data_IF_015410990799
#
_entry.id   IF_015410990799
#
_cell.length_a   1.000
_cell.length_b   1.000
_cell.length_c   1.000
_cell.angle_alpha   90.00
_cell.angle_beta   90.00
_cell.angle_gamma   90.00
#
_symmetry.space_group_name_H-M   'P 1'
#
loop_
_entity.id
_entity.type
_entity.pdbx_description
1 polymer ?
#
# COMPACT_ATOMS: atom_id res chain seq x y z
N UNK A 1 24.15 3.33 41.29
CA UNK A 1 23.92 3.94 40.52
C UNK A 1 22.60 4.48 40.12
N UNK A 2 21.79 5.94 40.09
CA UNK A 2 21.37 6.80 40.31
C UNK A 2 19.86 5.86 39.64
N UNK A 3 18.73 5.41 40.23
CA UNK A 3 17.30 4.88 39.94
C UNK A 3 16.10 5.66 39.88
N UNK A 4 16.52 6.88 39.82
CA UNK A 4 15.31 8.16 40.12
C UNK A 4 14.78 8.26 38.11
N UNK A 5 15.60 7.62 37.07
CA UNK A 5 15.17 7.37 35.63
C UNK A 5 14.39 6.50 35.54
N UNK A 6 14.13 5.51 36.61
CA UNK A 6 12.98 4.37 36.41
C UNK A 6 11.80 4.79 36.84
N UNK A 7 11.76 6.13 37.25
CA UNK A 7 10.41 6.81 38.07
C UNK A 7 10.13 7.80 37.09
N UNK A 8 10.60 8.28 36.37
CA UNK A 8 10.93 9.27 35.26
C UNK A 8 10.06 9.13 33.69
N UNK A 9 9.61 10.26 33.10
CA UNK A 9 9.32 10.06 32.06
C UNK A 9 9.94 8.96 31.11
N UNK A 10 8.94 8.49 30.36
CA UNK A 10 9.51 7.72 29.62
C UNK A 10 10.27 7.93 28.15
N UNK A 11 11.26 7.65 27.89
CA UNK A 11 12.27 8.61 26.91
C UNK A 11 12.23 10.12 27.03
N UNK A 12 12.75 10.30 27.84
CA UNK A 12 13.43 11.47 28.58
C UNK A 12 14.68 11.23 28.48
N UNK A 13 15.29 12.12 27.69
CA UNK A 13 16.99 12.27 27.41
C UNK A 13 17.61 11.41 29.12
N UNK A 14 16.69 11.92 30.66
CA UNK A 14 17.31 11.41 32.00
C UNK A 14 16.94 9.90 31.77
N UNK A 15 16.10 9.24 31.49
CA UNK A 15 15.54 7.78 30.98
C UNK A 15 15.98 7.85 30.04
N UNK A 16 16.59 7.57 28.80
CA UNK A 16 17.19 6.82 28.26
C UNK A 16 18.76 6.76 28.50
N UNK A 17 19.49 8.01 28.92
CA UNK A 17 20.54 7.71 29.74
C UNK A 17 20.67 6.70 30.94
N UNK A 18 19.84 6.98 32.16
CA UNK A 18 19.70 5.69 33.38
C UNK A 18 19.35 4.07 32.38
N UNK A 19 18.69 4.31 31.43
CA UNK A 19 18.37 2.71 31.08
C UNK A 19 20.17 2.17 30.46
N UNK A 20 20.85 3.06 29.68
CA UNK A 20 22.31 3.13 28.62
C UNK A 20 22.96 2.74 29.91
N UNK A 21 23.35 3.44 31.06
CA UNK A 21 24.21 3.09 32.35
C UNK A 21 23.58 2.01 33.12
N UNK A 22 22.44 1.20 32.74
CA UNK A 22 21.92 0.06 33.82
C UNK A 22 22.76 -0.93 32.91
N UNK A 23 22.53 -0.48 31.68
CA UNK A 23 22.69 -1.56 30.80
C UNK A 23 24.69 -2.26 30.28
N UNK A 24 25.18 -0.97 30.57
CA UNK A 24 26.31 -1.11 30.40
C UNK A 24 27.16 -1.63 31.93
N UNK A 25 26.49 -1.05 32.96
CA UNK A 25 26.71 -2.19 34.50
C UNK A 25 26.32 -3.40 33.97
N UNK A 26 24.88 -3.63 33.23
CA UNK A 26 24.02 -4.84 33.64
C UNK A 26 25.68 -5.90 32.63
N UNK A 27 26.25 -5.49 31.46
CA UNK A 27 26.89 -6.46 30.74
C UNK A 27 28.50 -6.42 31.49
N UNK A 28 28.44 -5.42 32.55
CA UNK A 28 30.08 -5.37 33.34
C UNK A 28 30.03 -6.54 34.04
N UNK A 29 29.08 -7.12 34.97
CA UNK A 29 28.56 -7.90 36.09
C UNK A 29 27.94 -9.07 35.68
N UNK A 30 27.40 -9.40 34.59
CA UNK A 30 26.76 -10.61 34.37
C UNK A 30 26.66 -10.86 32.87
N UNK A 31 26.81 -12.09 32.44
CA UNK A 31 26.57 -12.51 31.26
C UNK A 31 25.53 -12.86 30.52
N UNK A 32 25.96 -12.71 29.12
CA UNK A 32 24.56 -11.97 28.18
C UNK A 32 23.28 -12.81 28.33
N UNK A 33 23.23 -14.21 28.99
CA UNK A 33 22.01 -15.31 29.16
C UNK A 33 21.82 -14.73 30.93
N UNK A 34 22.25 -14.30 31.79
CA UNK A 34 21.87 -14.36 32.89
C UNK A 34 20.52 -14.00 33.48
N UNK A 35 20.12 -14.00 34.26
CA UNK A 35 18.60 -13.28 35.21
C UNK A 35 19.49 -12.67 35.31
N UNK A 36 18.44 -11.45 35.92
CA UNK A 36 19.04 -10.16 36.52
C UNK A 36 17.44 -9.86 37.18
N UNK A 37 17.36 -9.55 38.24
CA UNK A 37 16.15 -8.54 39.07
C UNK A 37 16.05 -7.49 38.09
N UNK A 38 14.99 -7.20 37.95
CA UNK A 38 13.73 -6.30 37.01
C UNK A 38 13.67 -4.70 37.90
N UNK A 39 14.41 -3.88 37.19
CA UNK A 39 14.95 -2.70 37.76
C UNK A 39 13.86 -1.69 38.10
N UNK A 40 12.38 -2.03 37.69
CA UNK A 40 11.27 -1.28 37.29
C UNK A 40 10.53 -0.74 38.46
N UNK A 41 9.84 -0.38 38.35
CA UNK A 41 9.08 0.75 39.18
C UNK A 41 7.80 -0.34 39.83
N UNK A 42 7.50 -1.34 39.08
CA UNK A 42 6.69 -1.97 39.27
C UNK A 42 7.22 -3.51 40.29
N UNK A 43 8.58 -3.65 39.88
CA UNK A 43 8.71 -4.57 40.53
C UNK A 43 9.99 -4.97 41.65
N UNK A 44 10.32 -3.81 41.72
CA UNK A 44 11.10 -2.99 42.82
C UNK A 44 12.74 -4.10 43.08
N UNK A 45 12.75 -4.89 42.02
CA UNK A 45 13.97 -5.68 42.52
C UNK A 45 13.76 -7.21 42.97
N UNK A 46 11.95 -7.48 42.84
CA UNK A 46 11.78 -8.76 43.40
C UNK A 46 11.58 -9.87 42.29
N UNK A 47 11.98 -9.59 41.32
CA UNK A 47 11.92 -10.83 40.44
C UNK A 47 12.97 -10.79 39.55
N UNK A 48 13.10 -11.41 39.07
CA UNK A 48 14.22 -12.10 38.39
C UNK A 48 13.70 -12.54 36.53
N UNK A 49 14.38 -12.29 35.83
CA UNK A 49 14.12 -12.08 34.13
C UNK A 49 15.35 -11.93 33.19
N UNK A 50 15.20 -13.04 32.11
CA UNK A 50 16.34 -13.14 31.70
C UNK A 50 16.94 -11.46 31.10
N UNK A 51 18.24 -11.08 31.23
CA UNK A 51 18.60 -10.23 30.24
C UNK A 51 18.02 -9.27 29.62
N UNK A 52 17.28 -10.01 28.48
CA UNK A 52 16.89 -9.59 27.28
C UNK A 52 15.62 -9.15 27.68
N UNK A 53 14.58 -9.97 28.53
CA UNK A 53 13.48 -9.84 28.86
C UNK A 53 13.12 -8.06 29.59
N UNK A 54 14.30 -7.98 30.20
CA UNK A 54 14.44 -6.87 31.68
C UNK A 54 14.77 -5.75 30.55
N UNK A 55 15.57 -5.85 29.33
CA UNK A 55 15.63 -4.64 28.10
C UNK A 55 14.16 -4.86 27.66
N UNK A 56 13.37 -5.05 27.03
CA UNK A 56 12.04 -5.30 26.41
C UNK A 56 11.33 -4.74 27.47
N UNK A 57 10.96 -4.95 28.97
CA UNK A 57 10.13 -4.49 29.56
C UNK A 57 10.51 -3.09 30.17
N UNK A 58 11.68 -2.81 30.24
CA UNK A 58 12.15 -1.01 30.31
C UNK A 58 11.83 -0.43 29.29
N UNK A 59 11.97 -0.76 28.26
CA UNK A 59 11.63 0.02 26.62
C UNK A 59 10.28 -0.07 26.56
N UNK A 60 9.34 -0.88 26.44
CA UNK A 60 7.94 -1.25 25.79
C UNK A 60 6.62 -1.60 26.64
N UNK A 61 7.03 -2.20 27.87
CA UNK A 61 6.25 -3.40 28.74
C UNK A 61 5.05 -2.62 28.80
N UNK A 62 3.76 -2.40 28.16
CA UNK A 62 2.73 -2.02 29.34
C UNK A 62 1.56 -3.47 29.78
N UNK A 63 1.34 -3.88 30.51
CA UNK A 63 0.51 -5.22 30.83
C UNK A 63 -1.09 -4.35 31.07
N UNK A 64 -1.20 -3.35 30.35
CA UNK A 64 -2.66 -2.70 30.21
C UNK A 64 -3.21 -3.09 29.27
N UNK A 65 -2.30 -3.29 28.01
CA UNK A 65 -2.88 -3.84 26.91
C UNK A 65 -1.62 -4.94 25.86
N UNK A 66 -1.96 -5.91 25.75
CA UNK A 66 -1.23 -7.34 25.21
C UNK A 66 -0.72 -6.82 24.08
N UNK A 67 0.59 -5.87 24.42
CA UNK A 67 1.46 -5.79 22.72
C UNK A 67 1.54 -4.43 22.99
N UNK A 68 2.25 -4.29 21.98
CA UNK A 68 2.60 -3.01 20.58
C UNK A 68 1.88 -2.12 21.08
N UNK A 69 1.78 -0.97 20.66
CA UNK A 69 0.80 0.05 20.70
C UNK A 69 0.00 -0.15 19.16
N UNK A 70 -1.03 -0.24 19.22
CA UNK A 70 -1.91 -0.04 17.23
C UNK A 70 -0.68 0.17 16.34
N UNK A 71 -0.44 1.81 16.69
CA UNK A 71 0.59 2.04 15.53
C UNK A 71 1.64 1.66 15.20
N UNK A 72 2.28 1.15 16.49
CA UNK A 72 3.29 -0.13 16.00
C UNK A 72 3.39 -1.17 15.44
N UNK A 73 1.74 -2.27 15.81
CA UNK A 73 1.60 -3.12 15.38
C UNK A 73 1.55 -2.55 13.84
N UNK A 74 0.64 -1.50 13.23
CA UNK A 74 0.51 -1.70 11.85
C UNK A 74 2.23 -1.10 11.57
N UNK A 75 2.87 -0.49 12.19
CA UNK A 75 4.13 -0.50 11.29
C UNK A 75 5.11 -1.66 11.25
N UNK A 76 4.56 -2.16 12.10
CA UNK A 76 5.27 -3.96 12.01
C UNK A 76 4.92 -4.61 10.55
N UNK A 77 3.43 -5.04 10.80
CA UNK A 77 2.52 -5.40 9.42
C UNK A 77 2.87 -4.46 7.97
N UNK A 78 3.45 -3.66 8.17
CA UNK A 78 3.60 -2.46 7.04
C UNK A 78 4.91 -3.11 6.38
N UNK A 79 6.07 -2.90 7.14
CA UNK A 79 7.20 -3.51 7.15
C UNK A 79 7.36 -5.18 6.44
N UNK A 80 6.54 -5.54 7.04
CA UNK A 80 6.67 -7.15 6.64
C UNK A 80 6.30 -7.32 5.32
N UNK A 81 5.05 -6.49 5.06
CA UNK A 81 4.30 -6.59 3.49
C UNK A 81 5.41 -6.15 2.96
N UNK A 82 6.11 -5.30 2.64
CA UNK A 82 7.36 -4.42 2.23
C UNK A 82 8.31 -5.67 2.27
N UNK A 83 8.61 -6.59 2.53
CA UNK A 83 9.60 -7.62 2.57
C UNK A 83 9.31 -8.83 1.96
N UNK A 84 7.82 -9.09 2.34
CA UNK A 84 7.13 -10.05 1.18
C UNK A 84 7.02 -9.66 0.11
N UNK A 85 6.75 -8.94 -0.77
CA UNK A 85 6.13 -8.34 -1.98
C UNK A 85 7.55 -8.28 -2.73
N UNK A 86 8.04 -9.32 -4.10
CA UNK A 86 9.12 -8.92 -4.55
C UNK A 86 8.31 -7.73 -5.43
N UNK A 87 9.16 -6.57 -6.21
CA UNK A 87 8.63 -5.57 -6.66
C UNK A 87 9.02 -5.85 -8.30
N UNK A 88 8.10 -5.81 -9.22
CA UNK A 88 7.95 -6.74 -10.27
C UNK A 88 8.65 -5.74 -11.14
N UNK A 89 9.96 -6.11 -11.65
CA UNK A 89 11.16 -5.21 -12.27
C UNK A 89 12.41 -5.57 -11.85
N UNK A 90 12.18 -5.37 -10.53
CA UNK A 90 13.62 -5.62 -9.47
C UNK A 90 14.09 -6.52 -9.06
N UNK A 91 15.33 -7.28 -9.59
CA UNK A 91 15.45 -8.63 -9.17
C UNK A 91 16.04 -8.88 -7.74
N UNK A 92 15.86 -8.20 -6.71
CA UNK A 92 15.95 -8.45 -5.50
C UNK A 92 14.69 -7.44 -4.73
N UNK A 93 13.87 -8.43 -3.64
CA UNK A 93 12.88 -7.33 -2.45
C UNK A 93 13.67 -6.31 -1.57
N UNK A 94 13.06 -5.15 -1.31
CA UNK A 94 13.50 -4.16 -0.88
C UNK A 94 13.95 -4.50 0.55
N UNK A 95 15.00 -4.22 0.57
CA UNK A 95 16.22 -4.59 1.68
C UNK A 95 15.43 -4.54 3.40
N UNK A 96 15.59 -5.16 4.29
CA UNK A 96 15.30 -4.57 5.50
C UNK A 96 15.36 -3.08 5.85
N UNK A 97 16.68 -2.38 5.71
CA UNK A 97 16.41 -1.39 5.68
C UNK A 97 15.77 -0.22 4.97
N UNK A 98 15.81 -0.90 4.10
CA UNK A 98 14.66 0.63 2.82
C UNK A 98 13.38 -0.09 3.09
N UNK A 99 12.95 -1.17 3.78
CA UNK A 99 11.68 -0.96 4.36
C UNK A 99 11.49 -0.28 5.93
N UNK A 100 11.96 -0.08 6.43
CA UNK A 100 12.16 0.45 7.59
C UNK A 100 12.42 1.91 7.28
N UNK A 101 13.03 2.44 6.57
CA UNK A 101 13.30 3.54 5.78
C UNK A 101 11.65 4.55 5.39
N UNK A 102 11.17 3.55 4.26
CA UNK A 102 9.54 4.13 4.11
C UNK A 102 8.62 4.07 5.06
N UNK A 103 8.75 3.12 6.04
CA UNK A 103 7.69 3.22 7.12
C UNK A 103 8.08 4.66 7.70
N UNK A 104 9.09 4.88 8.20
CA UNK A 104 9.51 6.22 9.38
C UNK A 104 9.13 6.88 8.25
N UNK A 105 9.41 7.04 6.83
CA UNK A 105 9.18 8.59 6.39
C UNK A 105 7.76 8.84 5.71
N UNK A 106 6.71 7.85 6.11
CA UNK A 106 5.45 8.31 5.86
C UNK A 106 4.79 8.07 7.43
N UNK A 107 5.14 8.15 8.45
CA UNK A 107 4.62 7.55 9.56
C UNK A 107 4.89 8.89 10.41
N UNK A 108 6.86 9.34 9.99
CA UNK A 108 6.65 10.50 10.93
C UNK A 108 7.72 11.59 10.14
N UNK A 109 7.20 12.91 10.28
CA UNK A 109 7.83 13.67 9.59
C UNK A 109 9.36 14.29 10.19
N UNK A 110 10.07 14.55 9.23
CA UNK A 110 11.36 14.51 9.38
C UNK A 110 12.38 13.56 10.48
N UNK A 111 11.84 12.35 10.25
CA UNK A 111 12.84 11.07 10.81
C UNK A 111 14.10 11.16 10.13
N UNK A 112 15.31 11.45 11.15
CA UNK A 112 15.91 11.52 11.24
C UNK A 112 17.60 9.77 12.27
N UNK A 113 16.24 8.78 11.96
CA UNK A 113 16.84 7.76 13.02
C UNK A 113 17.87 6.59 12.16
N UNK A 114 17.37 6.53 11.07
CA UNK A 114 18.60 5.53 10.52
C UNK A 114 19.72 6.52 9.86
N UNK A 115 19.70 7.72 9.64
CA UNK A 115 20.86 8.62 9.78
C UNK A 115 21.78 8.42 10.93
N UNK A 116 21.38 9.32 12.41
CA UNK A 116 21.91 8.47 13.81
C UNK A 116 22.83 7.81 13.79
N UNK A 117 21.88 6.27 13.31
CA UNK A 117 22.04 5.59 13.49
C UNK A 117 23.41 4.71 12.49
N UNK A 118 23.99 5.89 11.41
CA UNK A 118 24.96 5.49 10.61
C UNK A 118 24.35 4.73 9.21
N UNK A 119 23.32 4.66 9.25
CA UNK A 119 22.31 3.91 8.42
C UNK A 119 22.18 5.07 6.98
N UNK A 120 23.06 4.75 5.78
CA UNK A 120 22.87 5.25 4.83
C UNK A 120 21.70 4.92 3.85
N UNK A 121 20.55 5.23 3.74
CA UNK A 121 19.53 4.61 2.43
C UNK A 121 19.47 5.58 1.61
N UNK A 122 20.05 4.75 0.50
CA UNK A 122 19.43 5.56 -0.91
C UNK A 122 18.35 5.91 -1.32
N UNK A 123 17.63 6.84 -1.09
CA UNK A 123 16.51 7.35 -1.16
C UNK A 123 15.86 6.84 -2.87
N UNK A 124 14.90 5.63 -2.48
CA UNK A 124 13.79 5.55 -3.55
C UNK A 124 12.81 6.93 -3.39
N UNK A 125 13.39 7.91 -4.58
CA UNK A 125 12.12 8.81 -4.68
C UNK A 125 10.66 8.93 -4.32
N UNK A 126 10.26 9.04 -3.31
CA UNK A 126 8.75 9.22 -3.29
C UNK A 126 7.73 9.24 -4.33
N UNK A 127 8.21 9.99 -5.28
CA UNK A 127 7.67 10.16 -6.56
C UNK A 127 7.75 8.41 -7.52
N UNK A 128 8.22 7.96 -6.79
CA UNK A 128 8.13 6.71 -8.09
C UNK A 128 6.92 5.88 -7.24
N UNK A 129 6.34 5.51 -6.02
CA UNK A 129 5.34 5.32 -5.41
C UNK A 129 3.91 5.92 -5.79
N UNK A 130 3.88 6.92 -5.99
CA UNK A 130 2.87 7.59 -6.37
C UNK A 130 2.45 7.68 -8.10
N UNK A 131 3.84 7.30 -8.63
CA UNK A 131 3.35 7.56 -10.14
C UNK A 131 3.19 6.05 -10.44
N UNK A 132 3.29 4.97 -9.16
CA UNK A 132 3.02 3.43 -9.49
C UNK A 132 1.60 3.44 -9.33
N UNK A 133 0.77 4.31 -8.29
CA UNK A 133 -0.40 3.91 -8.18
C UNK A 133 -0.96 4.91 -9.13
N UNK A 134 -0.98 5.88 -9.54
CA UNK A 134 -1.63 6.62 -10.93
C UNK A 134 -1.66 6.04 -12.11
N UNK A 135 -0.68 5.23 -12.53
CA UNK A 135 -0.24 4.01 -13.40
C UNK A 135 -1.31 3.25 -13.94
N UNK A 136 -1.92 2.15 -12.19
CA UNK A 136 -2.92 1.48 -11.97
C UNK A 136 -4.05 2.29 -12.16
N UNK A 137 -4.18 3.04 -11.69
CA UNK A 137 -5.25 3.99 -12.05
C UNK A 137 -5.61 4.44 -13.76
N UNK A 138 -4.73 4.67 -13.97
CA UNK A 138 -4.38 4.90 -15.88
C UNK A 138 -5.24 3.85 -16.50
N UNK A 139 -4.56 2.43 -16.18
CA UNK A 139 -4.87 0.72 -16.99
C UNK A 139 -6.21 0.88 -17.06
N UNK A 140 -6.84 1.07 -15.59
CA UNK A 140 -8.07 0.77 -15.36
C UNK A 140 -8.70 1.64 -16.17
N UNK A 141 -9.07 3.24 -16.68
CA UNK A 141 -9.54 3.92 -17.14
C UNK A 141 -9.41 3.52 -18.41
N UNK A 142 -8.68 3.14 -18.73
CA UNK A 142 -7.94 3.21 -20.64
C UNK A 142 -8.73 1.78 -20.96
N UNK A 143 -8.76 0.71 -19.79
CA UNK A 143 -9.44 0.07 -20.01
C UNK A 143 -10.86 -0.03 -20.39
N UNK A 144 -11.71 0.72 -19.73
CA UNK A 144 -13.21 1.20 -19.53
C UNK A 144 -13.28 1.75 -20.57
N UNK A 145 -12.51 2.96 -21.04
CA UNK A 145 -12.49 3.42 -22.05
C UNK A 145 -12.60 2.78 -23.59
N UNK A 146 -11.58 1.69 -23.86
CA UNK A 146 -11.46 0.62 -24.59
C UNK A 146 -12.89 0.13 -25.03
N UNK A 147 -13.55 -0.58 -24.06
CA UNK A 147 -14.77 -0.71 -23.65
C UNK A 147 -15.84 -0.25 -24.78
N UNK A 148 -15.67 1.06 -24.29
CA UNK A 148 -16.65 2.14 -24.42
C UNK A 148 -16.66 2.35 -26.35
N UNK A 149 -15.17 2.58 -26.76
CA UNK A 149 -14.86 2.50 -27.98
C UNK A 149 -15.44 1.30 -28.60
N UNK A 150 -15.47 0.29 -27.92
CA UNK A 150 -15.93 -1.12 -28.96
C UNK A 150 -17.48 -1.46 -28.40
N UNK A 151 -17.75 -0.72 -28.26
CA UNK A 151 -19.17 -0.67 -27.96
C UNK A 151 -20.28 0.37 -28.90
N UNK A 152 -19.42 1.26 -28.63
CA UNK A 152 -20.30 2.95 -29.77
C UNK A 152 -19.62 2.23 -31.55
N UNK A 153 -18.16 1.42 -31.89
CA UNK A 153 -18.28 1.00 -33.04
C UNK A 153 -19.31 -0.28 -33.66
N UNK A 154 -19.78 -1.26 -32.47
CA UNK A 154 -20.99 -2.07 -32.89
C UNK A 154 -22.14 -1.52 -33.35
N UNK A 155 -22.50 0.03 -32.26
CA UNK A 155 -23.52 0.17 -32.34
C UNK A 155 -23.87 0.94 -33.81
N UNK A 156 -22.71 2.25 -34.09
CA UNK A 156 -22.36 2.57 -35.52
C UNK A 156 -22.58 1.54 -36.87
N UNK A 157 -21.98 0.53 -36.96
CA UNK A 157 -21.91 -0.65 -37.73
C UNK A 157 -23.63 -1.21 -37.49
N UNK A 158 -24.36 -1.50 -36.43
CA UNK A 158 -25.93 -1.88 -36.87
C UNK A 158 -26.26 -0.89 -37.44
N UNK A 159 -26.31 0.63 -36.51
CA UNK A 159 -27.22 1.92 -37.18
C UNK A 159 -27.30 1.67 -38.98
N UNK A 160 -25.41 1.72 -39.26
CA UNK A 160 -25.55 1.91 -40.77
C UNK A 160 -25.95 0.65 -41.69
N UNK A 161 -26.13 -0.89 -40.90
CA UNK A 161 -26.66 -2.01 -41.82
C UNK A 161 -28.07 -1.94 -41.93
N UNK A 162 -28.42 -1.36 -41.06
CA UNK A 162 -30.43 -0.76 -40.39
C UNK A 162 -30.57 0.37 -41.54
N UNK A 163 -29.59 1.45 -41.73
CA UNK A 163 -29.96 2.56 -43.23
C UNK A 163 -29.74 1.66 -44.29
N UNK A 164 -28.99 0.86 -44.36
CA UNK A 164 -29.01 0.01 -45.96
C UNK A 164 -29.84 -1.07 -45.76
N UNK A 165 -30.70 -1.57 -44.92
CA UNK A 165 -31.68 -2.47 -45.58
C UNK A 165 -32.63 -1.47 -45.82
N UNK A 166 -33.20 -0.79 -44.98
CA UNK A 166 -34.45 -0.12 -45.08
C UNK A 166 -34.31 0.83 -46.05
N UNK A 167 -32.75 1.46 -46.86
CA UNK A 167 -32.59 1.86 -48.28
C UNK A 167 -32.92 0.75 -49.27
N UNK A 168 -32.52 -0.50 -49.33
CA UNK A 168 -32.59 -1.29 -50.28
C UNK A 168 -34.50 -2.26 -50.10
N UNK A 169 -34.95 -1.93 -48.96
CA UNK A 169 -36.44 -2.37 -48.81
C UNK A 169 -36.82 -1.24 -49.56
N UNK A 170 -36.75 0.03 -49.36
CA UNK A 170 -37.41 1.19 -49.96
C UNK A 170 -37.37 1.31 -51.46
N UNK A 171 -36.38 0.86 -52.06
CA UNK A 171 -36.37 0.33 -53.74
C UNK A 171 -36.87 -0.51 -54.35
N UNK A 172 -36.98 -1.60 -53.52
CA UNK A 172 -37.99 -2.68 -53.63
C UNK A 172 -39.36 -2.43 -54.18
N UNK A 173 -39.77 -2.02 -52.58
CA UNK A 173 -41.03 -1.10 -53.06
C UNK A 173 -41.73 -0.39 -53.95
N UNK A 174 -40.40 0.73 -54.25
CA UNK A 174 -40.47 1.52 -55.16
C UNK A 174 -40.25 0.50 -56.91
N UNK A 175 -40.04 0.06 -56.97
CA UNK A 175 -39.77 -0.79 -58.51
C UNK A 175 -41.09 -1.60 -58.56
N UNK A 176 -41.36 -2.52 -57.19
CA UNK A 176 -42.92 -2.72 -57.10
C UNK A 176 -44.19 -1.99 -57.62
N UNK A 177 -43.96 -0.60 -57.13
CA UNK A 177 -44.83 0.25 -57.35
C UNK A 177 -45.14 1.14 -58.82
N UNK A 178 -43.88 1.15 -59.29
CA UNK A 178 -43.44 1.77 -60.83
C UNK A 178 -43.55 0.53 -61.76
N UNK A 179 -43.43 -0.75 -61.48
CA UNK A 179 -44.07 -1.92 -62.32
C UNK A 179 -45.59 -2.11 -62.50
N UNK A 180 -46.23 -2.15 -61.14
CA UNK A 180 -47.72 -2.18 -61.25
C UNK A 180 -48.35 -0.59 -61.97
N UNK A 181 -47.65 0.13 -61.72
CA UNK A 181 -48.19 1.69 -62.93
C UNK A 181 -48.11 1.41 -64.39
N UNK A 182 -46.76 1.14 -64.64
CA UNK A 182 -46.75 0.32 -66.21
C UNK A 182 -47.64 -0.71 -66.64
N UNK A 183 -48.09 -1.26 -65.78
CA UNK A 183 -49.27 -2.14 -66.18
C UNK A 183 -50.58 -1.83 -66.54
N UNK A 184 -50.98 -0.95 -65.24
CA UNK A 184 -52.10 0.01 -65.78
C UNK A 184 -52.31 0.92 -66.70
N UNK A 185 -50.87 1.52 -67.08
CA UNK A 185 -50.61 2.10 -67.74
C UNK A 185 -50.97 1.94 -69.56
N UNK A 186 -50.41 0.73 -69.55
CA UNK A 186 -50.44 -0.38 -70.82
C UNK A 186 -52.03 -0.90 -71.02
N UNK A 187 -52.74 -1.26 -69.86
CA UNK A 187 -54.08 -1.82 -70.08
C UNK A 187 -54.98 -0.64 -70.36
N UNK A 188 -54.33 0.42 -70.21
CA UNK A 188 -55.16 2.00 -70.43
C UNK A 188 -54.93 2.67 -72.01
N UNK A 189 -53.79 2.00 -72.72
CA UNK A 189 -54.38 2.52 -74.08
C UNK A 189 -54.90 1.98 -74.98
N UNK A 190 -55.50 3.23 -75.79
CA UNK A 190 -56.99 2.20 -76.73
C UNK A 190 -55.99 1.42 -78.18
N UNK A 191 -56.63 1.19 -79.05
CA UNK A 191 -56.08 0.46 -79.86
C UNK A 191 -56.27 1.43 -81.03
#
# INVERSE_FOLDING_TARGET
MDRNWVRGRLFSPEHIEGVKQFMSFVEEKFSENAEILCPCGRCLNQKYYAQSLVLFKGTHYSKKKEGYMLAVQSAITEMENQLATPREGEEQPNSATQAVGNVLEQRTKKNCFLRNVGIKIARARSNVQNVEAELQVEKRVNAELRDQVDALTRQMQETEQARIRDQEENKKRQSEMEAKLGFLLARSQPS
#
